data_IF_927355514427
#
_entry.id   IF_927355514427
#
_cell.length_a   1.000
_cell.length_b   1.000
_cell.length_c   1.000
_cell.angle_alpha   90.00
_cell.angle_beta   90.00
_cell.angle_gamma   90.00
#
_symmetry.space_group_name_H-M   'P 1'
#
loop_
_entity.id
_entity.type
_entity.pdbx_description
1 polymer ?
#
# COMPACT_ATOMS: atom_id res chain seq x y z
N UNK A 1 19.19 -7.02 14.73
CA UNK A 1 18.35 -6.10 14.77
C UNK A 1 18.37 -5.22 13.62
N UNK A 2 17.28 -5.53 12.65
CA UNK A 2 16.77 -4.52 11.55
C UNK A 2 16.27 -3.25 12.21
N UNK A 3 17.14 -2.30 11.42
CA UNK A 3 16.50 -0.66 11.61
C UNK A 3 15.95 -0.34 10.88
N UNK A 4 15.60 -0.62 9.73
CA UNK A 4 14.59 -0.60 8.48
C UNK A 4 13.07 -0.50 9.27
N UNK A 5 12.56 -1.52 10.25
CA UNK A 5 11.65 -1.77 10.90
C UNK A 5 11.20 -0.37 11.24
N UNK A 6 11.84 0.86 11.55
CA UNK A 6 11.28 1.80 12.17
C UNK A 6 11.33 3.10 10.98
N UNK A 7 11.41 2.72 9.65
CA UNK A 7 11.61 3.67 8.90
C UNK A 7 9.86 3.71 8.15
N UNK A 8 9.35 4.80 7.85
CA UNK A 8 8.24 4.79 7.00
C UNK A 8 8.29 4.17 5.55
N UNK A 9 7.15 2.89 5.80
CA UNK A 9 7.41 1.92 4.22
C UNK A 9 7.11 2.85 2.99
N UNK A 10 6.98 4.24 2.80
CA UNK A 10 7.02 5.18 1.96
C UNK A 10 8.40 5.13 1.37
N UNK A 11 8.31 5.21 0.30
CA UNK A 11 9.54 5.40 -0.65
C UNK A 11 10.82 5.51 0.13
N UNK A 12 11.08 6.24 1.17
CA UNK A 12 12.60 5.74 1.83
C UNK A 12 12.92 4.22 1.47
N UNK A 13 12.30 3.05 1.50
CA UNK A 13 12.79 1.92 1.58
C UNK A 13 13.11 1.36 0.60
N UNK A 14 12.53 2.08 -0.77
CA UNK A 14 12.88 1.99 -1.34
C UNK A 14 14.46 3.05 -2.20
N UNK A 15 14.48 4.07 -1.69
CA UNK A 15 15.68 4.92 -1.68
C UNK A 15 16.96 3.80 -1.29
N UNK A 16 16.59 3.59 0.32
CA UNK A 16 17.51 2.83 1.03
C UNK A 16 18.26 1.23 0.07
N UNK A 17 17.54 0.85 -0.45
CA UNK A 17 17.60 0.09 -1.52
C UNK A 17 18.55 0.41 -2.41
N UNK A 18 18.64 1.17 -2.60
CA UNK A 18 19.56 1.83 -3.95
C UNK A 18 21.40 1.61 -3.36
N UNK A 19 21.47 1.97 -2.24
CA UNK A 19 22.62 2.85 -1.56
C UNK A 19 23.49 1.26 -1.77
N UNK A 20 23.34 -0.06 -1.13
CA UNK A 20 24.75 -0.46 -1.70
C UNK A 20 23.74 -1.99 -1.51
N UNK A 21 24.41 -3.17 -2.39
CA UNK A 21 24.24 -4.60 -2.65
C UNK A 21 23.36 -5.39 -1.25
N UNK A 22 23.66 -4.86 0.29
CA UNK A 22 23.80 -5.64 1.40
C UNK A 22 21.97 -4.62 1.85
N UNK A 23 21.90 -3.45 2.03
CA UNK A 23 20.65 -3.24 2.20
C UNK A 23 19.59 -3.35 1.45
N UNK A 24 19.92 -3.66 -0.39
CA UNK A 24 19.00 -3.98 -0.64
C UNK A 24 18.32 -5.00 -0.67
N UNK A 25 19.24 -6.15 0.12
CA UNK A 25 18.96 -7.48 0.32
C UNK A 25 17.86 -7.46 1.93
N UNK A 26 18.29 -6.18 2.61
CA UNK A 26 17.92 -6.15 3.74
C UNK A 26 16.93 -5.50 3.47
N UNK A 27 16.41 -4.60 2.89
CA UNK A 27 14.45 -3.77 2.44
C UNK A 27 14.33 -4.63 1.92
N UNK A 28 14.09 -5.98 1.47
CA UNK A 28 13.95 -6.87 0.32
C UNK A 28 12.81 -7.88 1.96
N UNK A 29 13.39 -7.87 2.87
CA UNK A 29 12.34 -8.52 3.97
C UNK A 29 10.52 -8.54 3.73
N UNK A 30 10.36 -9.39 3.88
CA UNK A 30 8.87 -9.19 4.01
C UNK A 30 8.04 -8.85 4.90
N UNK A 31 9.01 -8.93 6.26
CA UNK A 31 8.58 -8.15 8.09
C UNK A 31 8.58 -6.74 7.56
N UNK A 32 9.56 -6.30 6.76
CA UNK A 32 9.40 -4.35 6.39
C UNK A 32 8.07 -4.05 5.82
N UNK A 33 7.46 -4.93 4.94
CA UNK A 33 6.88 -4.70 4.25
C UNK A 33 5.04 -5.09 4.38
N UNK A 34 4.87 -5.82 5.62
CA UNK A 34 3.87 -6.47 6.30
C UNK A 34 3.05 -5.14 6.41
N UNK A 35 2.93 -3.64 6.82
CA UNK A 35 2.35 -2.59 6.48
C UNK A 35 2.72 -1.29 5.71
N UNK A 36 2.04 -1.09 4.65
CA UNK A 36 2.37 -0.22 3.71
C UNK A 36 1.85 1.19 3.60
N UNK A 37 2.54 2.34 4.13
CA UNK A 37 1.81 3.30 4.05
C UNK A 37 1.92 4.33 2.62
N UNK A 38 0.95 3.97 1.80
CA UNK A 38 0.95 5.05 0.46
C UNK A 38 0.49 6.65 0.53
N UNK A 39 1.51 7.48 0.55
CA UNK A 39 1.12 8.30 1.10
C UNK A 39 0.37 9.80 -0.49
N UNK A 40 0.51 10.76 -0.12
CA UNK A 40 -0.38 11.75 -0.96
C UNK A 40 -0.28 11.92 -2.40
N UNK A 41 1.01 11.28 -3.08
CA UNK A 41 1.33 11.59 -4.43
C UNK A 41 1.82 10.32 -5.36
N UNK A 42 1.25 8.57 -4.67
CA UNK A 42 1.82 7.49 -5.51
C UNK A 42 0.47 7.30 -6.18
N UNK A 43 1.10 7.42 -8.14
CA UNK A 43 0.37 7.85 -8.88
C UNK A 43 0.36 5.76 -9.31
N UNK A 44 -0.56 5.73 -10.18
CA UNK A 44 -0.88 4.02 -10.16
C UNK A 44 0.77 3.34 -11.41
N UNK A 45 1.55 4.11 -11.90
CA UNK A 45 2.62 3.25 -12.63
C UNK A 45 3.70 3.10 -11.37
N UNK A 46 3.39 3.99 -9.86
CA UNK A 46 4.52 3.43 -8.45
C UNK A 46 3.83 1.73 -8.29
N UNK A 47 2.67 2.18 -8.07
CA UNK A 47 1.60 0.95 -7.46
C UNK A 47 2.33 -0.58 -8.25
N UNK A 48 2.47 -0.26 -9.59
CA UNK A 48 2.79 -1.50 -10.67
C UNK A 48 4.38 -1.55 -10.46
N UNK A 49 5.14 -0.71 -10.26
CA UNK A 49 6.34 -1.14 -9.81
C UNK A 49 6.55 -1.59 -8.33
N UNK A 50 5.76 -1.53 -7.34
CA UNK A 50 5.85 -2.28 -6.25
C UNK A 50 5.29 -3.65 -6.34
N UNK A 51 4.34 -3.84 -7.19
CA UNK A 51 4.06 -4.90 -7.37
C UNK A 51 4.85 -5.91 -8.01
N UNK A 52 5.52 -5.15 -9.39
CA UNK A 52 6.61 -5.86 -9.95
C UNK A 52 8.17 -6.38 -9.07
N UNK A 53 8.19 -5.33 -8.26
CA UNK A 53 9.50 -5.70 -7.22
C UNK A 53 8.98 -6.58 -6.05
N UNK A 54 7.52 -7.39 -6.08
CA UNK A 54 7.31 -8.25 -5.01
C UNK A 54 7.33 -7.68 -3.82
N UNK A 55 7.05 -6.16 -3.75
CA UNK A 55 6.75 -5.47 -2.42
C UNK A 55 5.30 -5.55 -2.10
N UNK A 56 4.22 -5.46 -2.84
CA UNK A 56 3.59 -5.75 -2.95
C UNK A 56 2.89 -7.16 -3.31
N UNK A 57 2.59 -7.95 -2.37
CA UNK A 57 2.35 -9.26 -2.39
C UNK A 57 1.54 -10.11 -1.12
N UNK A 58 2.00 -11.20 -0.99
CA UNK A 58 0.65 -12.51 -0.19
C UNK A 58 1.66 -11.66 1.59
N UNK A 59 2.19 -11.01 1.63
CA UNK A 59 2.65 -10.72 2.81
C UNK A 59 2.24 -9.37 3.67
N UNK A 60 1.82 -8.73 3.04
CA UNK A 60 1.23 -7.83 2.65
C UNK A 60 -0.07 -7.78 4.12
N UNK A 61 0.04 -6.92 5.16
CA UNK A 61 -1.18 -7.52 5.92
C UNK A 61 -2.09 -6.36 6.24
N UNK A 62 -1.23 -4.83 5.83
CA UNK A 62 -2.16 -3.57 6.24
C UNK A 62 -1.81 -2.60 4.99
N UNK A 63 -2.51 -1.91 4.46
CA UNK A 63 -2.24 -0.98 3.04
C UNK A 63 -2.64 0.38 4.15
N UNK A 64 -2.57 1.61 3.96
CA UNK A 64 -2.88 2.74 4.08
C UNK A 64 -2.49 3.51 2.67
N UNK A 65 -3.73 4.38 2.29
CA UNK A 65 -4.16 5.13 1.03
C UNK A 65 -4.44 6.64 2.12
N UNK A 66 -3.61 6.83 2.44
CA UNK A 66 -4.21 8.55 3.42
C UNK A 66 -3.48 9.87 2.25
N UNK A 67 -4.26 10.55 1.80
CA UNK A 67 -3.76 11.71 1.21
C UNK A 67 -3.65 11.74 -0.27
N UNK A 68 -4.17 10.50 -0.77
CA UNK A 68 -3.91 10.45 -1.98
C UNK A 68 -4.43 10.66 -3.09
N UNK A 69 -4.51 11.50 -4.18
CA UNK A 69 -4.82 12.04 -5.19
C UNK A 69 -4.89 11.17 -6.51
N UNK A 70 -5.79 9.96 -6.23
CA UNK A 70 -5.60 8.95 -7.48
C UNK A 70 -7.14 9.34 -8.45
N UNK A 71 -6.31 10.06 -9.69
CA UNK A 71 -7.45 9.92 -10.45
C UNK A 71 -8.43 8.85 -11.51
N UNK A 72 -7.60 7.69 -10.88
CA UNK A 72 -8.20 6.11 -10.46
C UNK A 72 -7.87 5.76 -9.87
N UNK A 73 -8.51 5.30 -8.11
CA UNK A 73 -8.42 4.92 -6.79
C UNK A 73 -8.90 3.61 -7.71
N UNK A 74 -9.92 3.44 -7.82
CA UNK A 74 -10.71 1.97 -8.17
C UNK A 74 -9.62 1.17 -8.83
N UNK A 75 -9.03 1.69 -9.57
CA UNK A 75 -8.18 0.88 -10.41
C UNK A 75 -7.02 -0.07 -9.37
N UNK A 76 -6.13 1.31 -8.69
CA UNK A 76 -5.53 0.55 -7.67
C UNK A 76 -5.69 -0.19 -6.91
N UNK A 77 -7.01 0.30 -5.94
CA UNK A 77 -7.80 -0.38 -4.96
C UNK A 77 -8.09 -1.55 -5.75
N UNK A 78 -8.48 -2.29 -6.65
CA UNK A 78 -8.26 -3.76 -7.87
C UNK A 78 -7.25 -4.58 -7.53
N UNK A 79 -6.03 -3.52 -7.90
CA UNK A 79 -4.58 -4.29 -7.59
C UNK A 79 -4.31 -4.64 -6.75
N UNK A 80 -4.42 -3.83 -5.44
CA UNK A 80 -4.18 -4.28 -3.91
C UNK A 80 -4.29 -5.27 -3.88
N UNK A 81 -6.20 -5.68 -3.78
CA UNK A 81 -6.66 -6.34 -3.79
C UNK A 81 -6.37 -7.54 -3.86
N UNK A 82 -6.17 -7.93 -5.32
CA UNK A 82 -5.99 -8.87 -5.94
C UNK A 82 -4.21 -8.99 -5.94
N UNK A 83 -3.57 -8.56 -6.08
CA UNK A 83 -1.72 -8.94 -5.27
C UNK A 83 -1.51 -9.06 -3.50
N UNK A 84 -2.73 -8.95 -2.45
CA UNK A 84 -2.59 -8.78 -1.59
C UNK A 84 -3.70 -9.72 -0.85
N UNK A 85 -3.65 -11.28 -1.10
CA UNK A 85 -5.08 -12.05 -1.03
C UNK A 85 -4.96 -12.02 1.09
N UNK A 86 -3.94 -11.84 1.98
CA UNK A 86 -4.10 -11.26 3.14
C UNK A 86 -3.93 -10.61 3.80
N UNK A 87 -4.50 -9.33 3.18
CA UNK A 87 -4.92 -8.31 3.67
C UNK A 87 -5.97 -8.03 4.54
N UNK A 88 -5.86 -7.93 6.19
CA UNK A 88 -6.47 -7.68 6.94
C UNK A 88 -6.89 -6.20 7.27
N UNK A 89 -5.83 -5.37 7.08
CA UNK A 89 -6.37 -4.13 7.77
C UNK A 89 -6.17 -3.02 5.76
N UNK A 90 -7.37 -2.29 5.89
CA UNK A 90 -7.13 -1.35 4.78
C UNK A 90 -7.80 -0.02 5.03
N UNK A 91 -6.71 1.13 4.94
CA UNK A 91 -7.73 2.44 5.33
C UNK A 91 -7.26 2.79 4.45
N UNK A 92 -8.60 4.13 3.79
CA UNK A 92 -8.44 4.92 2.37
C UNK A 92 -9.40 6.08 2.90
N UNK A 93 -8.51 7.01 1.92
CA UNK A 93 -9.02 8.31 2.39
C UNK A 93 -10.24 8.03 1.44
N UNK A 94 -11.28 8.83 1.63
CA UNK A 94 -12.86 8.91 1.02
C UNK A 94 -13.20 10.17 0.00
N UNK A 95 -12.14 10.97 -0.56
CA UNK A 95 -12.16 11.85 -0.99
C UNK A 95 -12.90 12.23 -2.19
N UNK A 96 -12.92 11.11 -2.84
CA UNK A 96 -13.38 10.55 -4.03
C UNK A 96 -13.68 9.43 -4.47
N UNK A 97 -14.33 8.89 -3.64
CA UNK A 97 -15.16 7.29 -4.03
C UNK A 97 -16.28 7.32 -4.31
N UNK A 98 -16.79 7.73 -5.60
CA UNK A 98 -18.10 7.80 -6.53
C UNK A 98 -18.18 6.65 -6.26
N UNK A 99 -17.58 5.42 -6.24
CA UNK A 99 -18.15 4.40 -6.93
C UNK A 99 -17.65 3.42 -6.22
N UNK A 100 -17.93 3.12 -4.50
CA UNK A 100 -17.58 3.19 -3.25
C UNK A 100 -18.35 1.02 -3.34
N UNK A 101 -19.50 1.12 -3.41
CA UNK A 101 -20.38 -0.28 -3.58
C UNK A 101 -19.67 -0.97 -5.16
N UNK A 102 -18.80 -0.68 -6.03
CA UNK A 102 -18.10 -0.95 -7.17
C UNK A 102 -17.04 -2.01 -6.54
N UNK A 103 -16.05 -1.17 -5.55
CA UNK A 103 -14.93 -2.02 -5.11
C UNK A 103 -14.88 -2.91 -4.01
N UNK A 104 -16.31 -2.31 -3.19
CA UNK A 104 -16.22 -3.59 -1.97
C UNK A 104 -16.14 -4.68 -2.55
N UNK A 105 -17.29 -4.99 -3.64
CA UNK A 105 -17.25 -6.54 -4.21
C UNK A 105 -15.93 -7.12 -4.49
N UNK A 106 -14.35 -6.42 -4.37
CA UNK A 106 -13.22 -6.96 -4.47
C UNK A 106 -12.26 -7.34 -3.53
N UNK A 107 -12.93 -7.26 -2.71
CA UNK A 107 -12.13 -6.61 -1.31
C UNK A 107 -11.92 -8.14 -0.37
N UNK A 108 -10.74 -8.48 -0.69
CA UNK A 108 -10.15 -10.00 -0.10
C UNK A 108 -10.85 -10.68 1.34
N UNK A 109 -11.05 -11.53 1.13
CA UNK A 109 -12.11 -12.46 2.25
C UNK A 109 -11.16 -12.47 3.78
N UNK A 110 -9.83 -12.30 3.94
CA UNK A 110 -9.15 -11.98 5.07
C UNK A 110 -9.38 -10.77 5.77
N UNK A 111 -10.30 -9.64 4.99
CA UNK A 111 -10.21 -8.57 5.47
C UNK A 111 -11.09 -8.55 6.96
N UNK A 112 -9.93 -7.86 7.86
CA UNK A 112 -10.37 -7.54 8.95
C UNK A 112 -10.99 -6.29 9.53
N UNK A 113 -10.42 -5.21 9.22
CA UNK A 113 -10.95 -4.03 9.22
C UNK A 113 -10.49 -3.19 7.92
N UNK A 114 -11.96 -2.61 7.54
CA UNK A 114 -12.11 -1.47 6.64
C UNK A 114 -12.15 -0.05 7.37
N UNK A 115 -11.31 0.80 7.08
CA UNK A 115 -11.33 2.43 7.68
C UNK A 115 -11.38 3.40 6.54
N UNK A 116 -12.29 3.95 6.46
CA UNK A 116 -12.76 4.85 5.44
C UNK A 116 -12.69 5.97 5.93
N UNK A 117 -11.89 7.16 5.54
CA UNK A 117 -11.61 8.45 6.64
C UNK A 117 -11.73 9.05 5.80
N UNK A 118 -13.59 10.25 6.17
CA UNK A 118 -13.30 11.66 5.52
C UNK A 118 -12.40 12.68 5.77
N UNK A 119 -10.88 12.47 5.45
CA UNK A 119 -10.11 14.13 5.67
C UNK A 119 -10.66 14.76 4.27
N UNK A 120 -11.39 15.29 4.98
CA UNK A 120 -12.29 17.22 4.41
C UNK A 120 -10.73 18.32 4.44
N UNK A 121 -10.32 18.08 3.15
CA UNK A 121 -9.36 18.72 2.67
C UNK A 121 -9.95 20.54 2.84
N UNK A 122 -10.09 21.01 3.64
CA UNK A 122 -10.45 22.68 4.42
C UNK A 122 -9.15 23.31 3.43
#
# INVERSE_FOLDING_TARGET
>A
MNIFVFLPTNVKLTVIARVCRQWYLLTRSPRLWRSIELGWRIQLPVLKRLISYGILDEHVVSVSLTGTLFASLDVALRLICQTCPNLHCFLVDRGRLDSLHTWMAHLPASLTCLSITNVAIT
#
